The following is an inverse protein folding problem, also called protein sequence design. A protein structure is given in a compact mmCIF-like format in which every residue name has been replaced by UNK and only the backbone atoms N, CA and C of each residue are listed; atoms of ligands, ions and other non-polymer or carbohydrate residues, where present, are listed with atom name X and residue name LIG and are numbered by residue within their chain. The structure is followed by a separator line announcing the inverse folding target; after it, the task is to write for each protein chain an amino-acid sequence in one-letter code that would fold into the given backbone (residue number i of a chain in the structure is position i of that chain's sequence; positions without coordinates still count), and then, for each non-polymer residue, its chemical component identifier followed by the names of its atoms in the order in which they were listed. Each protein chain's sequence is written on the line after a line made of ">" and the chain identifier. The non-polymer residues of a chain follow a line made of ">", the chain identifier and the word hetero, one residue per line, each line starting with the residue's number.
data_IF_082178088493
#
_entry.id   IF_082178088493
#
_cell.length_a   1.000
_cell.length_b   1.000
_cell.length_c   1.000
_cell.angle_alpha   90.00
_cell.angle_beta   90.00
_cell.angle_gamma   90.00
#
_symmetry.space_group_name_H-M   'P 1'
#
loop_
_entity.id
_entity.type
_entity.pdbx_description
1 polymer ?
#
# COMPACT_ATOMS: atom_id res chain seq x y z
N UNK A 1 -12.55 -12.79 -4.60
CA UNK A 1 -11.96 -12.48 -3.69
C UNK A 1 -13.05 -12.15 -2.89
N UNK A 2 -12.15 -12.47 -1.23
CA UNK A 2 -13.20 -11.87 0.10
C UNK A 2 -11.98 -10.42 0.43
N UNK A 3 -12.98 -9.64 0.63
CA UNK A 3 -12.42 -8.46 1.03
C UNK A 3 -11.35 -8.47 2.45
N UNK A 4 -10.22 -7.65 2.39
CA UNK A 4 -9.35 -7.75 3.39
C UNK A 4 -10.59 -7.59 4.73
N UNK A 5 -11.29 -6.74 4.90
CA UNK A 5 -12.01 -6.11 5.84
C UNK A 5 -12.88 -7.46 6.51
N UNK A 6 -13.37 -8.95 5.45
CA UNK A 6 -13.70 -10.06 5.86
C UNK A 6 -13.10 -10.73 6.48
N UNK A 7 -11.74 -10.85 5.98
CA UNK A 7 -10.59 -11.50 6.53
C UNK A 7 -10.33 -11.18 8.06
N UNK A 8 -9.99 -10.29 8.57
CA UNK A 8 -9.82 -9.09 9.23
C UNK A 8 -10.92 -9.79 10.63
N UNK A 9 -12.43 -9.51 10.28
CA UNK A 9 -13.46 -10.39 11.36
C UNK A 9 -13.50 -11.26 11.46
N UNK A 10 -13.28 -12.26 10.13
CA UNK A 10 -12.94 -14.11 10.75
C UNK A 10 -11.97 -14.41 11.69
N UNK A 11 -10.98 -13.80 11.16
CA UNK A 11 -9.51 -14.01 11.75
C UNK A 11 -8.70 -12.38 12.71
N UNK A 12 -9.22 -12.16 14.27
CA UNK A 12 -9.22 -10.93 14.43
C UNK A 12 -7.64 -10.83 15.07
N UNK A 13 -7.16 -12.12 15.25
CA UNK A 13 -5.74 -12.47 15.80
C UNK A 13 -4.74 -12.71 14.84
N UNK A 14 -4.80 -12.94 13.50
CA UNK A 14 -4.29 -12.97 12.27
C UNK A 14 -3.93 -11.51 11.85
N UNK A 15 -2.24 -11.65 11.21
CA UNK A 15 -2.15 -10.54 10.73
C UNK A 15 -2.00 -10.52 9.29
N UNK A 16 -3.40 -9.37 8.77
CA UNK A 16 -3.90 -9.57 6.82
C UNK A 16 -3.01 -9.36 6.19
N UNK A 17 -1.91 -9.81 5.00
CA UNK A 17 -1.51 -9.53 4.25
C UNK A 17 -2.70 -9.18 2.84
N UNK A 18 -2.09 -8.92 1.61
CA UNK A 18 -2.11 -8.77 0.09
C UNK A 18 -1.36 -9.67 -0.25
N UNK A 19 -0.92 -10.83 -1.27
CA UNK A 19 -0.58 -10.83 -2.53
C UNK A 19 -0.94 -10.76 -4.05
N UNK A 20 -0.27 -9.87 -4.67
CA UNK A 20 -0.77 -9.14 -6.04
C UNK A 20 0.08 -10.02 -6.92
N UNK A 21 -0.99 -10.10 -8.30
CA UNK A 21 -0.48 -10.40 -9.74
C UNK A 21 -0.62 -9.29 -10.69
N UNK A 22 -1.35 -8.08 -10.24
CA UNK A 22 -1.34 -7.08 -11.02
C UNK A 22 -0.57 -6.48 -11.61
N UNK A 23 -0.51 -5.77 -12.65
CA UNK A 23 0.81 -4.61 -13.65
C UNK A 23 0.02 -3.54 -12.75
N UNK A 24 1.87 -3.14 -12.31
CA UNK A 24 1.69 -1.76 -11.52
C UNK A 24 1.71 -2.17 -10.33
N UNK A 25 1.44 -0.59 -9.16
CA UNK A 25 1.45 -0.48 -8.10
C UNK A 25 0.34 -0.28 -7.61
N UNK A 26 -0.49 0.23 -8.24
CA UNK A 26 -1.63 0.63 -7.67
C UNK A 26 -2.87 -0.08 -6.86
N UNK A 27 -2.88 -1.36 -6.97
CA UNK A 27 -3.69 -2.33 -5.96
C UNK A 27 -2.95 -2.76 -4.88
N UNK A 28 -1.63 -2.94 -4.78
CA UNK A 28 -0.72 -2.93 -4.03
C UNK A 28 -0.71 -1.92 -2.92
N UNK A 29 -0.73 -0.13 -3.27
CA UNK A 29 -1.01 0.59 -2.55
C UNK A 29 -2.52 0.82 -1.92
N UNK A 30 -3.43 0.46 -2.67
CA UNK A 30 -5.34 0.46 -1.99
C UNK A 30 -4.55 -0.77 -0.99
N UNK A 31 -4.46 -1.83 -1.20
CA UNK A 31 -4.55 -2.41 -0.26
C UNK A 31 -3.56 -2.05 1.07
N UNK A 32 -2.40 -1.81 1.18
CA UNK A 32 -2.06 -0.66 2.09
C UNK A 32 -2.66 0.29 2.73
N UNK A 33 -3.27 1.06 2.04
CA UNK A 33 -4.29 2.06 2.71
C UNK A 33 -5.83 1.17 3.00
N UNK A 34 -6.13 0.34 2.56
CA UNK A 34 -6.83 -0.17 3.14
C UNK A 34 -7.19 -0.81 4.95
N UNK A 35 -5.16 -1.29 5.19
CA UNK A 35 -4.47 -1.20 6.11
C UNK A 35 -3.57 -3.26 6.09
N UNK A 36 -3.48 -3.15 4.96
CA UNK A 36 -2.64 -4.15 4.25
C UNK A 36 -1.35 -4.78 5.16
N UNK A 37 -0.80 -5.54 5.83
CA UNK A 37 0.44 -5.27 6.85
C UNK A 37 1.41 -6.01 5.97
N UNK A 38 1.63 -6.62 5.21
CA UNK A 38 2.17 -7.86 4.54
C UNK A 38 1.93 -7.55 2.94
N UNK A 39 2.68 -7.16 2.21
CA UNK A 39 2.70 -6.97 0.73
C UNK A 39 3.40 -8.34 0.19
N UNK A 40 3.13 -9.18 -0.86
CA UNK A 40 3.86 -9.48 -1.66
C UNK A 40 3.74 -9.46 -3.07
N UNK A 41 4.54 -9.49 -3.99
CA UNK A 41 4.90 -9.06 -5.51
C UNK A 41 6.24 -9.98 -6.11
N UNK A 42 5.60 -10.44 -7.29
CA UNK A 42 6.85 -11.34 -8.42
C UNK A 42 7.77 -9.72 -8.16
N UNK A 43 9.00 -10.27 -9.08
CA UNK A 43 10.07 -9.42 -9.39
C UNK A 43 10.87 -10.13 -10.53
N UNK A 44 11.01 -8.90 -11.22
CA UNK A 44 11.85 -9.65 -12.99
C UNK A 44 13.07 -8.51 -13.16
N UNK A 45 13.69 -9.08 -14.04
CA UNK A 45 14.83 -8.33 -14.07
C UNK A 45 14.83 -7.78 -15.73
N UNK A 46 13.66 -8.12 -16.46
CA UNK A 46 13.40 -8.40 -17.26
C UNK A 46 11.69 -9.25 -18.06
N UNK A 47 11.08 -7.58 -18.77
CA UNK A 47 9.60 -8.16 -19.06
C UNK A 47 9.47 -9.31 -20.01
N UNK A 48 10.50 -9.05 -21.26
CA UNK A 48 10.84 -10.23 -22.02
C UNK A 48 10.47 -11.38 -22.03
N UNK A 49 11.15 -11.54 -20.98
CA UNK A 49 11.52 -13.41 -20.66
C UNK A 49 10.07 -14.16 -20.48
N UNK A 50 10.41 -15.56 -21.08
CA UNK A 50 9.45 -15.88 -21.37
C UNK A 50 8.64 -16.88 -20.27
N UNK A 51 7.15 -16.36 -19.92
CA UNK A 51 6.27 -16.87 -18.67
C UNK A 51 5.55 -15.52 -18.50
N UNK A 52 4.26 -15.72 -18.43
CA UNK A 52 3.11 -14.78 -18.13
C UNK A 52 3.66 -14.20 -16.62
N UNK A 53 4.21 -14.45 -15.75
CA UNK A 53 4.90 -13.87 -14.47
C UNK A 53 5.64 -12.31 -14.73
N UNK A 54 6.84 -13.01 -15.70
CA UNK A 54 7.81 -11.75 -16.00
C UNK A 54 6.67 -10.44 -16.15
N UNK A 55 5.44 -10.47 -17.19
CA UNK A 55 4.68 -9.54 -17.87
C UNK A 55 4.00 -8.51 -16.58
N UNK A 56 3.49 -9.55 -15.16
CA UNK A 56 2.83 -8.73 -14.20
C UNK A 56 3.77 -8.41 -13.29
N UNK A 57 5.39 -9.08 -13.12
CA UNK A 57 6.03 -8.99 -12.11
C UNK A 57 6.32 -7.69 -12.56
N UNK A 58 6.91 -6.44 -11.23
CA UNK A 58 7.98 -5.31 -10.61
C UNK A 58 9.03 -5.49 -10.76
N UNK A 59 9.85 -4.41 -11.96
CA UNK A 59 11.19 -4.35 -12.17
C UNK A 59 11.71 -3.34 -11.11
N UNK A 60 13.19 -3.79 -10.87
CA UNK A 60 13.76 -3.05 -9.49
C UNK A 60 13.15 -1.50 -9.14
N UNK A 61 13.24 -0.95 -10.53
CA UNK A 61 12.62 0.94 -10.65
C UNK A 61 11.27 0.88 -9.88
N UNK A 62 10.37 0.06 -10.38
CA UNK A 62 9.06 -0.13 -10.23
C UNK A 62 8.76 -0.52 -8.11
N UNK A 63 9.32 -1.78 -7.92
CA UNK A 63 9.88 -1.80 -6.13
C UNK A 63 10.05 -1.05 -5.56
N UNK A 64 11.12 -0.05 -5.65
CA UNK A 64 11.90 0.65 -5.12
C UNK A 64 10.72 1.59 -5.11
N UNK A 65 10.03 2.46 -6.19
CA UNK A 65 8.71 3.12 -6.03
C UNK A 65 8.31 2.82 -5.42
N UNK A 66 7.42 1.31 -5.14
CA UNK A 66 6.22 0.98 -4.62
C UNK A 66 7.03 1.25 -2.75
N UNK A 67 7.79 0.78 -2.66
CA UNK A 67 8.43 1.06 -1.33
C UNK A 67 8.68 2.51 -0.64
N UNK A 68 8.72 3.31 -1.45
CA UNK A 68 8.50 4.56 -1.38
C UNK A 68 7.09 5.24 -1.25
N UNK A 69 6.37 4.91 -1.68
CA UNK A 69 4.97 5.00 -2.01
C UNK A 69 4.29 4.94 -0.73
N UNK A 70 4.52 3.36 -0.32
CA UNK A 70 3.61 2.45 0.49
C UNK A 70 4.29 3.55 1.90
N UNK A 71 5.62 3.88 1.91
CA UNK A 71 6.23 5.21 3.72
C UNK A 71 5.52 6.24 3.64
N UNK A 72 5.03 7.08 2.36
CA UNK A 72 4.51 8.09 2.17
C UNK A 72 2.85 8.20 2.59
N UNK A 73 2.50 6.77 1.88
CA UNK A 73 0.65 6.65 2.43
C UNK A 73 0.78 6.77 3.80
N UNK A 74 1.33 5.34 4.47
CA UNK A 74 1.85 5.23 6.04
C UNK A 74 1.77 6.52 6.88
N UNK A 75 2.75 7.47 6.01
CA UNK A 75 2.74 9.07 7.07
C UNK A 75 1.44 9.78 6.49
N UNK A 76 1.36 9.81 5.77
CA UNK A 76 0.16 10.50 5.31
C UNK A 76 -1.05 9.81 5.79
N UNK A 77 -1.56 8.54 6.11
CA UNK A 77 -2.84 8.48 6.93
C UNK A 77 -2.65 8.86 8.58
N UNK A 78 -1.70 9.16 8.93
CA UNK A 78 -1.67 9.84 10.07
C UNK A 78 -2.08 9.30 11.42
N UNK A 79 -3.16 9.94 12.22
CA UNK A 79 -3.32 9.16 13.15
C UNK A 79 -5.29 9.24 13.37
N UNK A 80 -6.03 8.01 14.20
CA UNK A 80 -7.32 8.83 13.57
C UNK A 80 -8.01 9.89 15.09
N UNK A 81 -7.43 10.83 15.97
CA UNK A 81 -7.65 11.38 16.05
C UNK A 81 -7.29 12.86 15.48
N UNK A 82 -8.11 13.68 15.12
CA UNK A 82 -8.03 14.96 14.57
C UNK A 82 -6.87 16.00 15.88
N UNK A 83 -5.65 16.03 15.27
CA UNK A 83 -5.22 17.52 16.00
C UNK A 83 -5.12 17.89 15.39
N UNK A 84 -4.58 19.37 15.73
CA UNK A 84 -5.14 20.70 15.10
C UNK A 84 -3.46 20.76 14.77
N UNK A 85 -3.17 20.56 13.41
CA UNK A 85 -1.54 20.52 13.61
C UNK A 85 -0.73 22.10 13.35
N UNK A 86 0.59 22.26 13.76
CA UNK A 86 0.94 23.67 13.94
C UNK A 86 0.75 24.62 13.03
N UNK A 87 0.62 24.34 11.50
CA UNK A 87 0.33 24.66 10.36
C UNK A 87 -1.02 25.65 10.45
N UNK A 88 -1.68 24.98 10.85
CA UNK A 88 -3.25 24.80 11.09
C UNK A 88 -3.73 25.64 12.42
N UNK A 89 -2.97 26.12 12.96
CA UNK A 89 -2.92 27.07 14.39
C UNK A 89 -3.04 28.63 13.82
N UNK A 90 -1.56 28.78 12.87
CA UNK A 90 -2.04 30.06 12.62
C UNK A 90 -3.63 30.53 11.49
N UNK A 91 -4.08 29.58 11.14
CA UNK A 91 -5.14 29.92 10.22
C UNK A 91 -6.09 29.93 11.33
N UNK A 92 -6.54 29.59 12.33
CA UNK A 92 -7.56 29.61 13.12
C UNK A 92 -7.27 30.77 14.07
N UNK A 93 -6.23 31.61 14.12
CA UNK A 93 -5.95 33.25 14.52
C UNK A 93 -6.67 34.31 14.01
N UNK A 94 -6.73 33.75 12.50
CA UNK A 94 -6.96 34.73 11.27
C UNK A 94 -9.03 35.14 11.40
N UNK A 95 -9.46 34.13 11.97
CA UNK A 95 -11.12 34.20 12.37
C UNK A 95 -11.78 34.58 13.70
#
# INVERSE_FOLDING_TARGET
>A
MASKTTYKELFPDAVIGYSGHESGTEISLAAVSIGAKILERHITLDHTLKGSDHKSSLNEPQLKSLVSEIRRIERAMGCHIKTLQSCEMQCKKKS
#
